data_IF_246823602584
#
_entry.id   IF_246823602584
#
_cell.length_a   1.000
_cell.length_b   1.000
_cell.length_c   1.000
_cell.angle_alpha   90.00
_cell.angle_beta   90.00
_cell.angle_gamma   90.00
#
_symmetry.space_group_name_H-M   'P 1'
#
loop_
_entity.id
_entity.type
_entity.pdbx_description
1 polymer ?
#
# COMPACT_ATOMS: atom_id res chain seq x y z
N UNK A 1 -13.66 1.03 -26.12
CA UNK A 1 -12.79 2.32 -25.51
C UNK A 1 -13.36 3.02 -27.04
N UNK A 2 -13.99 4.76 -26.30
CA UNK A 2 -14.18 5.78 -27.29
C UNK A 2 -12.74 5.89 -27.79
N UNK A 3 -11.98 6.63 -29.08
CA UNK A 3 -11.23 7.21 -29.81
C UNK A 3 -10.53 8.04 -29.17
N UNK A 4 -11.62 9.16 -28.52
CA UNK A 4 -11.65 10.48 -27.99
C UNK A 4 -10.97 9.87 -26.45
N UNK A 5 -11.64 8.96 -25.71
CA UNK A 5 -10.91 8.59 -24.31
C UNK A 5 -9.10 8.22 -24.55
N UNK A 6 -9.23 7.20 -25.22
CA UNK A 6 -7.36 7.10 -26.39
C UNK A 6 -6.68 8.30 -25.61
N UNK A 7 -6.82 9.53 -26.64
CA UNK A 7 -6.42 10.37 -27.36
C UNK A 7 -6.11 11.51 -25.84
N UNK A 8 -7.65 11.16 -24.95
CA UNK A 8 -7.08 12.35 -24.09
C UNK A 8 -6.30 11.58 -22.54
N UNK A 9 -6.21 9.69 -22.84
CA UNK A 9 -5.22 9.42 -21.73
C UNK A 9 -3.98 9.68 -22.01
N UNK A 10 -3.55 9.32 -23.31
CA UNK A 10 -2.28 10.07 -23.96
C UNK A 10 -1.54 11.64 -23.80
N UNK A 11 -2.45 12.23 -23.81
CA UNK A 11 -2.67 13.79 -23.33
C UNK A 11 -1.80 14.15 -21.91
N UNK A 12 -3.15 13.39 -21.57
CA UNK A 12 -2.31 13.18 -19.54
C UNK A 12 -1.27 13.04 -19.18
N UNK A 13 -0.87 11.36 -19.69
CA UNK A 13 0.10 10.50 -19.67
C UNK A 13 1.55 11.99 -19.94
N UNK A 14 1.62 12.12 -21.01
CA UNK A 14 2.42 13.69 -21.55
C UNK A 14 2.17 14.44 -20.63
N UNK A 15 1.47 14.97 -19.65
CA UNK A 15 1.59 16.19 -19.05
C UNK A 15 2.03 15.13 -17.62
N UNK A 16 1.97 13.99 -17.10
CA UNK A 16 2.63 14.04 -15.67
C UNK A 16 3.97 13.37 -15.93
N UNK A 17 4.52 13.13 -17.24
CA UNK A 17 5.92 12.45 -17.66
C UNK A 17 6.76 13.71 -17.56
N UNK A 18 6.25 15.16 -17.59
CA UNK A 18 6.94 16.17 -17.80
C UNK A 18 7.60 16.64 -16.25
N UNK A 19 7.18 16.05 -15.08
CA UNK A 19 6.82 16.02 -13.69
C UNK A 19 7.38 14.62 -12.63
N UNK A 20 7.82 15.20 -11.79
CA UNK A 20 8.20 14.21 -10.51
C UNK A 20 6.98 13.33 -10.57
N UNK A 21 6.90 11.87 -9.97
CA UNK A 21 5.51 11.65 -10.09
C UNK A 21 6.25 10.69 -8.70
N UNK A 22 5.28 10.29 -7.90
CA UNK A 22 5.39 9.54 -6.60
C UNK A 22 5.96 8.43 -7.34
N UNK A 23 7.30 7.89 -6.20
CA UNK A 23 7.85 6.12 -6.70
C UNK A 23 7.22 5.10 -6.03
N UNK A 24 6.41 5.36 -5.02
CA UNK A 24 5.56 4.54 -4.01
C UNK A 24 4.59 5.00 -3.63
N UNK A 25 3.61 4.59 -4.34
CA UNK A 25 2.12 4.57 -3.62
C UNK A 25 1.26 3.40 -3.14
N UNK A 26 0.80 4.03 -1.95
CA UNK A 26 -0.01 3.44 -0.54
C UNK A 26 -0.99 3.52 -0.82
N UNK A 27 -2.31 2.09 -0.97
CA UNK A 27 -3.46 2.05 -1.34
C UNK A 27 -4.21 1.54 -0.19
N UNK A 28 -5.01 1.78 0.62
CA UNK A 28 -5.89 1.04 1.47
C UNK A 28 -7.47 0.70 0.84
N UNK A 29 -8.10 -0.21 0.61
CA UNK A 29 -9.23 -1.55 0.39
C UNK A 29 -9.54 -2.18 1.50
N UNK A 30 -10.85 -2.58 1.55
CA UNK A 30 -11.69 -3.69 2.37
C UNK A 30 -11.30 -5.15 1.73
N UNK A 31 -11.34 -6.28 2.57
CA UNK A 31 -11.86 -7.40 1.94
C UNK A 31 -12.72 -7.63 0.83
N UNK A 32 -14.18 -6.79 1.21
CA UNK A 32 -15.03 -6.60 0.34
C UNK A 32 -14.72 -6.01 -0.73
N UNK A 33 -14.11 -5.38 -1.18
CA UNK A 33 -13.23 -4.72 -2.31
C UNK A 33 -12.56 -6.15 -3.22
N UNK A 34 -12.30 -7.06 -2.57
CA UNK A 34 -10.95 -7.82 -2.93
C UNK A 34 -11.83 -9.32 -3.08
N UNK A 35 -13.27 -9.36 -2.29
CA UNK A 35 -14.21 -10.65 -2.62
C UNK A 35 -14.78 -10.63 -3.84
N UNK A 36 -15.35 -9.70 -4.00
CA UNK A 36 -16.32 -9.43 -5.32
C UNK A 36 -15.72 -10.00 -6.53
N UNK A 37 -16.84 -11.13 -7.44
CA UNK A 37 -16.51 -11.12 -8.28
C UNK A 37 -15.39 -10.61 -9.33
N UNK A 38 -15.05 -9.41 -9.66
CA UNK A 38 -13.34 -9.39 -10.44
C UNK A 38 -12.65 -8.64 -9.68
N UNK A 39 -12.73 -8.23 -8.28
CA UNK A 39 -11.78 -8.10 -7.50
C UNK A 39 -10.02 -8.01 -7.24
N UNK A 40 -9.83 -9.21 -7.67
CA UNK A 40 -8.65 -9.86 -8.01
C UNK A 40 -8.24 -9.49 -9.18
N UNK A 41 -9.33 -9.11 -10.33
CA UNK A 41 -9.08 -8.49 -11.46
C UNK A 41 -8.74 -7.05 -11.77
N UNK A 42 -9.20 -5.98 -10.62
CA UNK A 42 -9.23 -4.84 -10.48
C UNK A 42 -8.33 -4.84 -9.92
N UNK A 43 -7.32 -5.50 -8.89
CA UNK A 43 -6.22 -5.35 -8.29
C UNK A 43 -5.13 -5.50 -9.41
N UNK A 44 -5.22 -6.29 -10.35
CA UNK A 44 -4.13 -6.70 -11.62
C UNK A 44 -4.36 -5.60 -12.27
N UNK A 45 -5.25 -5.04 -12.73
CA UNK A 45 -5.46 -3.80 -13.30
C UNK A 45 -4.89 -2.35 -13.00
N UNK A 46 -4.91 -2.62 -11.55
CA UNK A 46 -4.44 -1.08 -10.70
C UNK A 46 -2.72 -1.39 -10.66
N UNK A 47 -2.49 -2.90 -10.77
CA UNK A 47 -0.93 -2.60 -10.42
C UNK A 47 -0.81 -2.45 -11.91
N UNK A 48 -1.11 -2.77 -13.19
CA UNK A 48 -0.75 -2.49 -14.21
C UNK A 48 -0.74 -1.21 -14.67
N UNK A 49 -1.61 -0.13 -14.17
CA UNK A 49 -1.92 0.79 -14.16
C UNK A 49 -0.38 1.99 -13.43
N UNK A 50 -0.57 1.64 -12.24
CA UNK A 50 0.61 2.02 -11.71
C UNK A 50 1.80 1.85 -12.06
N UNK A 51 2.23 0.51 -13.04
CA UNK A 51 3.22 0.51 -14.02
C UNK A 51 3.67 1.08 -14.80
N UNK A 52 2.51 1.55 -15.70
CA UNK A 52 2.12 1.95 -17.00
C UNK A 52 2.26 3.55 -16.13
N UNK A 53 2.15 4.18 -15.38
CA UNK A 53 2.55 5.08 -15.20
C UNK A 53 3.85 5.61 -14.51
N UNK A 54 4.79 4.80 -14.63
CA UNK A 54 6.37 4.69 -14.02
C UNK A 54 6.13 4.71 -12.36
N UNK A 55 5.22 4.93 -11.43
CA UNK A 55 5.66 3.75 -10.17
C UNK A 55 6.14 2.84 -9.85
N UNK A 56 7.14 2.95 -8.94
CA UNK A 56 8.20 1.48 -8.47
C UNK A 56 7.75 1.08 -7.74
N UNK A 57 6.94 0.86 -6.79
CA UNK A 57 6.25 0.47 -5.37
C UNK A 57 5.03 1.02 -5.10
N UNK A 58 4.25 -0.01 -5.24
CA UNK A 58 2.79 0.11 -4.27
C UNK A 58 2.44 -0.81 -3.27
N UNK A 59 2.16 -0.20 -2.03
CA UNK A 59 1.92 -0.78 -0.68
C UNK A 59 0.22 -1.25 -0.66
N UNK A 60 -0.15 -2.05 -0.34
CA UNK A 60 -2.00 -2.16 -0.12
C UNK A 60 -2.21 -2.95 0.91
N UNK A 61 -3.28 -2.49 1.80
CA UNK A 61 -3.26 -2.60 2.69
C UNK A 61 -4.78 -3.09 2.27
N UNK A 62 -5.43 -4.40 2.86
CA UNK A 62 -6.38 -4.88 3.04
C UNK A 62 -7.48 -4.74 4.83
N UNK A 63 -7.78 -3.59 5.25
CA UNK A 63 -8.30 -3.37 5.76
C UNK A 63 -10.07 -4.91 6.00
N UNK A 64 -10.12 -5.79 7.20
CA UNK A 64 -10.62 -6.44 7.29
C UNK A 64 -11.53 -6.28 8.73
N UNK A 65 -12.66 -6.19 8.23
CA UNK A 65 -13.85 -5.64 9.51
C UNK A 65 -13.52 -6.55 10.84
N UNK A 66 -13.92 -5.56 11.54
CA UNK A 66 -13.72 -6.24 13.27
C UNK A 66 -14.44 -7.12 13.53
N UNK A 67 -14.34 -8.51 13.40
CA UNK A 67 -15.59 -9.64 13.26
C UNK A 67 -15.06 -10.27 14.54
N UNK A 68 -16.24 -11.45 15.12
CA UNK A 68 -15.38 -12.60 16.44
C UNK A 68 -13.92 -12.96 15.79
N UNK A 69 -12.91 -13.42 16.28
CA UNK A 69 -11.59 -13.54 16.47
C UNK A 69 -11.20 -14.24 15.28
N UNK A 70 -12.40 -15.48 15.76
CA UNK A 70 -12.10 -16.62 14.62
C UNK A 70 -12.18 -16.57 13.47
N UNK A 71 -13.52 -15.94 13.01
CA UNK A 71 -14.11 -15.44 12.10
C UNK A 71 -13.00 -14.34 11.03
N UNK A 72 -12.32 -13.81 11.91
CA UNK A 72 -11.54 -12.77 11.27
C UNK A 72 -10.15 -13.10 11.03
N UNK A 73 -9.64 -14.38 11.70
CA UNK A 73 -8.70 -14.90 11.34
C UNK A 73 -8.85 -16.20 10.59
N UNK A 74 -9.96 -16.43 10.14
CA UNK A 74 -10.34 -17.70 9.22
C UNK A 74 -10.14 -16.51 7.60
N UNK A 75 -11.22 -15.37 7.78
CA UNK A 75 -10.88 -14.37 6.54
C UNK A 75 -9.50 -14.12 6.24
N UNK A 76 -8.86 -13.96 7.19
CA UNK A 76 -7.52 -13.16 6.86
C UNK A 76 -6.70 -14.55 6.40
N UNK A 77 -6.88 -15.48 6.74
CA UNK A 77 -5.86 -16.91 6.01
C UNK A 77 -6.57 -16.77 4.70
N UNK A 78 -7.95 -16.64 4.89
CA UNK A 78 -8.40 -17.67 3.23
C UNK A 78 -7.83 -16.61 2.31
N UNK A 79 -8.05 -15.22 2.32
CA UNK A 79 -7.63 -13.82 1.38
C UNK A 79 -5.96 -13.94 1.56
N UNK A 80 -5.33 -14.22 2.49
CA UNK A 80 -3.97 -14.45 2.09
C UNK A 80 -3.50 -15.54 1.48
N UNK A 81 -4.10 -16.29 1.22
CA UNK A 81 -3.89 -18.11 0.67
C UNK A 81 -4.32 -17.35 -0.95
N UNK A 82 -5.66 -17.08 -1.23
CA UNK A 82 -6.01 -16.64 -2.68
C UNK A 82 -4.77 -15.65 -3.44
N UNK A 83 -4.52 -14.75 -2.22
CA UNK A 83 -3.59 -13.57 -2.80
C UNK A 83 -2.28 -14.41 -2.91
N UNK A 84 -1.67 -15.26 -2.47
CA UNK A 84 -0.47 -16.26 -2.98
C UNK A 84 -0.33 -16.99 -4.13
N UNK A 85 -2.03 -17.43 -4.47
CA UNK A 85 -2.06 -18.21 -5.51
C UNK A 85 -2.31 -16.55 -6.78
N UNK A 86 -2.77 -16.14 -6.44
CA UNK A 86 -2.46 -14.63 -7.28
C UNK A 86 -1.14 -13.63 -7.64
N UNK A 87 -0.05 -13.72 -6.73
CA UNK A 87 0.64 -12.91 -6.75
C UNK A 87 1.51 -13.74 -7.57
N UNK A 88 2.13 -15.12 -7.13
CA UNK A 88 2.74 -16.53 -7.68
C UNK A 88 2.81 -16.23 -9.14
N UNK A 89 1.36 -16.05 -10.05
CA UNK A 89 1.55 -15.91 -11.16
C UNK A 89 1.78 -14.71 -12.10
N UNK A 90 2.11 -13.72 -11.03
CA UNK A 90 2.66 -12.60 -11.91
C UNK A 90 3.93 -12.82 -12.36
N UNK A 91 4.09 -11.43 -13.57
CA UNK A 91 5.44 -11.96 -14.46
C UNK A 91 6.56 -11.26 -13.31
N UNK A 92 7.72 -12.56 -13.72
CA UNK A 92 8.59 -12.27 -13.01
C UNK A 92 9.76 -11.10 -12.80
N UNK A 93 9.20 -10.17 -13.49
CA UNK A 93 9.83 -8.62 -12.88
C UNK A 93 9.04 -7.79 -12.07
N UNK A 94 8.26 -8.63 -11.66
CA UNK A 94 6.88 -7.97 -10.44
C UNK A 94 7.72 -8.78 -9.53
N UNK A 95 8.01 -8.00 -8.38
CA UNK A 95 8.35 -8.54 -6.67
C UNK A 95 7.33 -8.37 -5.93
N UNK A 96 6.98 -9.11 -4.85
CA UNK A 96 6.33 -9.32 -4.18
C UNK A 96 6.41 -9.41 -2.74
N UNK A 97 5.72 -8.77 -1.90
CA UNK A 97 5.93 -9.62 0.35
C UNK A 97 4.30 -9.32 0.36
N UNK A 98 3.87 -10.35 0.85
CA UNK A 98 2.56 -10.60 1.48
C UNK A 98 3.10 -11.05 3.00
N UNK A 99 2.12 -9.93 4.07
CA UNK A 99 1.77 -10.03 5.62
C UNK A 99 0.48 -10.29 6.19
N UNK A 100 0.32 -11.61 6.62
CA UNK A 100 -0.77 -11.50 7.08
C UNK A 100 -1.07 -11.33 8.96
N UNK A 101 -1.93 -11.40 9.06
CA UNK A 101 -2.84 -10.84 10.35
C UNK A 101 -1.70 -10.21 11.64
N UNK A 102 -0.44 -10.85 12.13
CA UNK A 102 0.43 -10.47 12.99
C UNK A 102 1.86 -9.73 12.45
N UNK A 103 1.12 -9.50 11.33
CA UNK A 103 3.10 -9.22 10.30
C UNK A 103 3.52 -10.29 10.04
N UNK A 104 3.77 -11.44 10.38
CA UNK A 104 4.85 -12.44 9.65
C UNK A 104 4.60 -12.23 8.08
N UNK A 105 5.46 -12.79 7.44
CA UNK A 105 6.17 -12.61 6.16
C UNK A 105 5.46 -14.54 5.74
N UNK A 106 4.15 -14.23 4.45
CA UNK A 106 3.43 -15.63 4.47
C UNK A 106 4.12 -15.93 2.60
N UNK A 107 4.17 -14.91 1.98
CA UNK A 107 4.92 -14.90 0.46
C UNK A 107 5.48 -14.11 0.08
N UNK A 108 6.89 -14.04 -0.30
CA UNK A 108 7.39 -13.08 -1.11
C UNK A 108 8.04 -13.37 -2.49
N UNK A 109 8.79 -12.78 -3.29
CA UNK A 109 9.61 -12.98 -4.66
C UNK A 109 10.05 -11.36 -4.56
N UNK A 110 11.56 -11.56 -4.60
CA UNK A 110 11.94 -10.49 -5.39
C UNK A 110 12.09 -9.92 -6.84
N UNK A 111 11.47 -8.81 -7.13
CA UNK A 111 11.55 -8.21 -8.39
C UNK A 111 12.23 -7.27 -9.09
N UNK A 112 12.02 -6.83 -10.37
CA UNK A 112 13.20 -5.98 -11.03
C UNK A 112 13.13 -4.33 -11.03
N UNK A 113 11.92 -4.74 -11.50
CA UNK A 113 11.19 -3.63 -12.26
C UNK A 113 9.91 -2.36 -11.09
N UNK A 114 9.47 -3.76 -10.41
CA UNK A 114 8.11 -3.10 -9.95
C UNK A 114 8.18 -4.07 -8.38
N UNK A 115 7.73 -3.52 -7.20
CA UNK A 115 7.49 -4.06 -6.19
C UNK A 115 6.06 -3.71 -5.44
N UNK A 116 5.41 -4.83 -4.98
CA UNK A 116 4.35 -4.85 -4.82
C UNK A 116 4.42 -5.03 -2.77
N UNK A 117 3.65 -4.37 -2.23
CA UNK A 117 3.64 -5.14 -0.40
C UNK A 117 2.33 -4.86 -0.23
N UNK A 118 2.19 -5.84 0.59
CA UNK A 118 0.58 -6.42 1.03
C UNK A 118 0.40 -6.91 2.23
N UNK A 119 -0.43 -5.98 2.91
CA UNK A 119 -0.70 -5.94 4.56
C UNK A 119 -2.55 -6.93 4.26
N UNK A 120 -2.40 -7.91 5.01
CA UNK A 120 -4.00 -7.91 5.58
C UNK A 120 -4.41 -8.19 7.00
N UNK A 121 -4.95 -7.62 6.95
CA UNK A 121 -5.63 -6.89 8.32
C UNK A 121 -4.41 -6.64 9.88
N UNK A 122 -2.60 -6.46 9.19
CA UNK A 122 -2.50 -6.19 9.77
C UNK A 122 -1.72 -4.69 10.14
N UNK A 123 -2.30 -3.52 10.87
CA UNK A 123 -2.62 -2.26 11.01
C UNK A 123 -1.36 -1.42 11.41
N UNK A 124 -1.08 -0.56 11.36
CA UNK A 124 -0.25 0.24 11.92
C UNK A 124 0.08 0.00 13.68
N UNK A 125 -1.02 0.64 13.86
CA UNK A 125 -0.98 0.23 15.38
C UNK A 125 -0.81 -0.79 15.98
N UNK A 126 -1.49 -2.46 15.43
CA UNK A 126 -0.29 -3.55 15.46
C UNK A 126 1.04 -3.80 15.33
N UNK A 127 1.21 -2.90 14.38
CA UNK A 127 3.05 -2.82 14.02
C UNK A 127 4.02 -2.15 15.27
N UNK A 128 3.22 -0.87 15.03
CA UNK A 128 3.83 0.08 16.40
C UNK A 128 4.25 -0.83 17.83
N UNK A 129 3.04 -1.10 18.39
CA UNK A 129 2.93 -2.17 19.62
C UNK A 129 3.61 -3.44 19.36
N UNK A 130 3.61 -4.04 18.41
CA UNK A 130 4.94 -5.00 18.09
C UNK A 130 6.26 -4.62 17.98
N UNK A 131 6.17 -3.26 17.67
CA UNK A 131 8.03 -2.95 17.70
C UNK A 131 8.53 -2.31 19.38
N UNK A 132 7.43 -1.59 20.06
CA UNK A 132 7.53 -1.46 21.17
C UNK A 132 7.73 -2.45 22.04
N UNK A 133 6.90 -3.78 21.93
CA UNK A 133 7.42 -5.35 22.77
C UNK A 133 8.59 -5.55 22.32
N UNK A 134 9.21 -5.24 21.37
CA UNK A 134 10.72 -5.75 20.61
C UNK A 134 11.94 -5.31 21.12
N UNK A 135 11.25 -4.03 21.34
CA UNK A 135 12.45 -2.93 22.08
C UNK A 135 12.39 -3.04 22.90
N UNK A 136 11.43 -3.34 24.61
CA UNK A 136 11.57 -4.01 25.87
C UNK A 136 11.95 -5.39 25.87
N UNK A 137 11.90 -6.11 25.26
CA UNK A 137 12.95 -7.12 25.08
C UNK A 137 14.33 -7.26 24.87
N UNK A 138 14.45 -6.34 24.16
CA UNK A 138 15.90 -5.96 23.97
C UNK A 138 16.67 -4.99 25.15
N UNK A 139 15.60 -4.37 25.47
CA UNK A 139 15.82 -3.56 26.61
C UNK A 139 15.80 -4.43 28.32
N UNK A 140 15.72 -6.01 28.19
CA UNK A 140 15.28 -6.71 29.40
C UNK A 140 16.56 -7.57 29.22
N UNK A 141 16.55 -7.77 27.69
CA UNK A 141 18.46 -8.24 27.61
C UNK A 141 19.59 -7.79 28.00
N UNK A 142 19.16 -6.33 28.20
CA UNK A 142 20.79 -5.67 28.64
C UNK A 142 21.07 -5.25 27.74
N UNK A 143 20.35 -5.60 26.12
CA UNK A 143 21.22 -4.94 24.61
C UNK A 143 20.74 -3.65 24.15
N UNK A 144 20.07 -2.61 24.85
CA UNK A 144 19.94 -1.26 24.76
C UNK A 144 19.11 -1.02 26.43
N UNK A 145 20.16 0.49 26.80
CA UNK A 145 18.86 0.91 28.19
C UNK A 145 18.17 2.28 27.14
N UNK A 146 16.93 1.93 27.99
CA UNK A 146 15.72 2.69 28.16
C UNK A 146 15.80 4.31 27.63
N UNK A 147 16.68 4.79 27.99
CA UNK A 147 16.95 6.02 27.89
C UNK A 147 17.88 6.05 26.30
N UNK A 148 18.00 5.25 25.98
CA UNK A 148 18.63 5.22 24.58
C UNK A 148 18.08 5.36 23.34
N UNK A 149 16.46 4.72 23.92
CA UNK A 149 15.88 4.39 22.72
C UNK A 149 15.38 5.52 21.79
N UNK A 150 15.49 5.39 20.55
CA UNK A 150 15.45 6.07 19.15
C UNK A 150 14.20 6.35 18.88
N UNK A 151 14.46 6.84 17.76
CA UNK A 151 13.18 7.01 16.26
C UNK A 151 13.63 5.86 15.52
N UNK A 152 14.76 6.12 15.43
CA UNK A 152 15.66 4.95 14.82
C UNK A 152 15.56 3.52 15.23
N UNK A 153 15.43 3.20 16.78
CA UNK A 153 15.39 1.97 17.01
C UNK A 153 13.93 1.47 17.16
N UNK A 154 12.87 2.42 16.65
CA UNK A 154 11.38 1.85 16.80
C UNK A 154 11.35 1.45 15.21
N UNK A 155 12.16 2.59 14.34
CA UNK A 155 12.12 2.12 12.94
C UNK A 155 12.52 0.89 12.83
N UNK A 156 14.02 0.27 13.47
CA UNK A 156 14.59 -0.92 13.13
C UNK A 156 13.83 -2.21 13.12
N UNK A 157 12.70 -1.94 14.35
CA UNK A 157 12.01 -3.00 15.02
C UNK A 157 10.36 -2.93 13.86
N UNK A 158 10.21 -1.46 13.18
CA UNK A 158 9.08 -1.81 11.99
C UNK A 158 8.93 -3.15 11.36
N UNK A 159 7.76 -3.36 10.75
CA UNK A 159 7.59 -4.51 10.02
C UNK A 159 8.07 -4.22 8.10
N UNK A 160 7.37 -2.98 8.28
CA UNK A 160 6.97 -2.42 6.94
C UNK A 160 8.61 -1.40 7.12
N UNK A 161 9.27 -0.75 6.07
CA UNK A 161 10.56 0.01 5.98
C UNK A 161 10.06 1.27 4.86
N UNK A 162 9.05 0.60 4.15
CA UNK A 162 8.84 1.57 2.85
C UNK A 162 7.73 2.45 3.43
N UNK A 163 8.32 4.07 2.75
CA UNK A 163 8.02 5.59 3.09
C UNK A 163 6.82 5.61 1.75
N UNK A 164 5.64 6.18 1.74
CA UNK A 164 4.90 6.29 0.70
C UNK A 164 4.87 7.71 0.00
N UNK A 165 5.17 7.94 -1.03
CA UNK A 165 5.10 9.25 -1.24
C UNK A 165 3.68 9.90 -1.36
N UNK A 166 2.79 8.93 -1.49
CA UNK A 166 1.10 9.17 -2.10
C UNK A 166 0.28 8.21 -1.21
N UNK A 167 -0.34 8.49 -0.46
CA UNK A 167 -1.52 7.67 0.30
C UNK A 167 -2.98 7.55 -0.31
N UNK A 168 -3.61 6.60 -0.52
CA UNK A 168 -4.67 7.13 -1.19
C UNK A 168 -5.63 6.21 -0.53
N UNK A 169 -6.86 6.64 -0.26
CA UNK A 169 -7.99 5.83 0.34
C UNK A 169 -9.28 5.43 -0.51
N UNK A 170 -9.30 5.03 -0.85
CA UNK A 170 -11.03 4.91 -1.55
C UNK A 170 -12.14 4.67 -0.98
N UNK A 171 -13.34 5.64 -0.86
CA UNK A 171 -14.31 5.33 0.01
C UNK A 171 -14.05 5.48 1.35
N UNK A 172 -13.44 6.45 1.45
CA UNK A 172 -13.59 6.86 2.98
C UNK A 172 -12.97 8.69 3.43
N UNK A 173 -13.06 9.12 4.33
CA UNK A 173 -12.23 10.62 4.34
C UNK A 173 -11.79 10.96 5.95
N UNK A 174 -11.27 9.98 6.56
CA UNK A 174 -10.34 9.47 7.77
C UNK A 174 -8.88 8.99 7.49
N UNK A 175 -8.23 9.25 8.56
CA UNK A 175 -6.61 7.96 8.02
C UNK A 175 -7.52 6.64 8.09
N UNK A 176 -6.43 5.83 7.68
CA UNK A 176 -6.21 4.70 8.29
C UNK A 176 -5.25 3.73 8.88
N UNK A 177 -5.74 2.86 9.65
CA UNK A 177 -4.17 2.20 10.17
C UNK A 177 -3.51 1.38 9.57
N UNK A 178 -2.74 1.75 8.69
CA UNK A 178 -1.48 1.68 7.75
C UNK A 178 -0.99 2.65 7.55
N UNK A 179 0.86 1.87 7.56
CA UNK A 179 1.91 2.33 7.86
C UNK A 179 1.85 3.93 8.39
N UNK A 180 1.54 4.11 10.10
CA UNK A 180 1.15 5.14 10.25
C UNK A 180 2.71 5.74 10.87
N UNK A 181 3.51 5.11 10.83
CA UNK A 181 4.70 5.80 11.21
C UNK A 181 5.77 6.19 9.65
N UNK A 182 5.20 5.51 8.85
CA UNK A 182 6.11 5.52 7.20
C UNK A 182 5.55 6.75 6.61
N UNK A 183 4.34 6.92 7.26
CA UNK A 183 3.35 7.88 6.23
C UNK A 183 3.58 8.74 6.99
N UNK A 184 4.13 9.27 7.74
CA UNK A 184 4.15 10.97 7.99
C UNK A 184 4.72 12.46 7.45
N UNK A 185 5.12 11.71 6.38
CA UNK A 185 5.45 13.06 5.23
C UNK A 185 4.79 12.49 4.22
N UNK A 186 3.84 11.49 4.15
CA UNK A 186 3.60 11.90 2.38
C UNK A 186 2.08 12.35 2.66
N UNK A 187 1.70 12.56 1.02
CA UNK A 187 0.90 13.52 0.32
C UNK A 187 -0.05 12.29 0.61
N UNK A 188 -1.68 12.75 1.25
CA UNK A 188 -2.91 11.83 1.31
C UNK A 188 -3.77 12.06 0.36
N UNK A 189 -4.26 11.43 -0.59
CA UNK A 189 -5.32 11.36 -1.97
C UNK A 189 -6.48 10.67 -0.98
N UNK A 190 -7.61 11.77 -1.04
CA UNK A 190 -8.98 10.74 -0.45
C UNK A 190 -9.93 10.51 -1.42
N UNK A 191 -10.27 9.82 -2.14
CA UNK A 191 -11.41 9.54 -3.08
C UNK A 191 -12.73 8.98 -2.93
N UNK A 192 -13.49 9.87 -3.29
CA UNK A 192 -15.09 9.50 -3.41
C UNK A 192 -15.63 8.29 -4.28
N UNK A 193 -14.59 8.27 -5.30
CA UNK A 193 -14.93 6.95 -5.96
C UNK A 193 -14.63 5.53 -5.58
N UNK A 194 -15.51 4.49 -5.92
CA UNK A 194 -15.72 3.61 -5.18
C UNK A 194 -14.44 2.59 -6.37
N UNK A 195 -13.80 2.12 -5.15
CA UNK A 195 -12.83 0.62 -5.86
C UNK A 195 -13.08 0.18 -7.01
N UNK A 196 -14.37 -0.35 -7.04
CA UNK A 196 -15.00 -1.13 -8.48
C UNK A 196 -14.88 0.03 -9.71
N UNK A 197 -14.99 1.06 -9.42
CA UNK A 197 -15.42 1.72 -10.22
C UNK A 197 -13.91 2.69 -10.94
N UNK A 198 -12.71 2.64 -9.87
CA UNK A 198 -11.69 3.43 -10.22
C UNK A 198 -11.51 2.95 -11.44
N UNK A 199 -10.82 3.70 -12.73
CA UNK A 199 -9.96 3.68 -13.75
C UNK A 199 -8.69 4.16 -13.98
N UNK A 200 -8.02 3.74 -14.41
CA UNK A 200 -6.66 4.09 -15.07
C UNK A 200 -6.97 5.62 -15.06
N UNK A 201 -7.71 6.29 -15.64
CA UNK A 201 -7.70 7.81 -15.78
C UNK A 201 -7.80 8.57 -14.24
N UNK A 202 -8.83 7.73 -13.17
CA UNK A 202 -8.82 8.22 -12.11
C UNK A 202 -7.05 8.32 -11.41
N UNK A 203 -6.10 7.01 -11.51
CA UNK A 203 -4.68 7.06 -11.27
C UNK A 203 -4.03 8.28 -11.69
N UNK A 204 -3.88 8.49 -13.06
CA UNK A 204 -3.50 9.49 -13.37
C UNK A 204 -3.80 11.10 -13.33
N UNK A 205 -5.37 11.59 -12.95
CA UNK A 205 -5.36 12.39 -12.41
C UNK A 205 -5.02 12.30 -11.01
N UNK A 206 -4.85 11.34 -10.06
CA UNK A 206 -4.48 11.73 -8.53
C UNK A 206 -2.79 11.88 -8.78
N UNK A 207 -2.29 11.42 -9.66
CA UNK A 207 -0.61 11.90 -9.63
C UNK A 207 -0.32 13.43 -10.50
N UNK A 208 -1.25 13.79 -11.16
CA UNK A 208 -1.35 15.17 -11.39
C UNK A 208 -1.64 15.80 -10.51
N UNK A 209 -2.19 15.66 -9.35
CA UNK A 209 -3.16 16.47 -8.12
C UNK A 209 -1.38 16.20 -7.32
N UNK A 210 -0.83 14.89 -7.36
CA UNK A 210 0.07 14.80 -6.27
C UNK A 210 1.51 15.98 -6.76
N UNK A 211 1.36 16.01 -7.87
CA UNK A 211 2.46 16.92 -8.76
C UNK A 211 2.05 18.16 -8.14
N UNK A 212 0.92 18.51 -8.30
CA UNK A 212 0.45 20.50 -8.32
C UNK A 212 0.76 20.75 -6.91
N UNK A 213 0.62 19.58 -5.92
CA UNK A 213 0.83 20.23 -4.38
C UNK A 213 2.78 19.95 -3.91
N UNK A 214 3.22 19.40 -4.64
CA UNK A 214 4.65 19.19 -4.76
C UNK A 214 5.35 20.63 -5.20
N UNK A 215 4.58 21.47 -6.20
CA UNK A 215 5.50 22.26 -6.69
C UNK A 215 4.89 23.46 -5.92
N UNK A 216 4.31 23.48 -4.58
CA UNK A 216 3.50 24.32 -4.11
C UNK A 216 4.53 24.38 -2.29
N UNK A 217 4.74 23.47 -2.48
CA UNK A 217 5.79 23.42 -1.25
C UNK A 217 7.32 23.61 -2.06
N UNK A 218 7.46 23.21 -2.82
CA UNK A 218 8.64 23.33 -3.42
C UNK A 218 9.11 25.18 -3.73
N UNK A 219 8.38 25.92 -3.67
CA UNK A 219 8.37 27.45 -3.88
C UNK A 219 8.96 28.32 -2.51
#
# INVERSE_FOLDING_TARGET
>A
MSFVTSLYEKHLMQQISKYPIPEHVSLVISETDLLYAEGFRKLKDYVTWCRQTGIRMTSIYIEVLDTEETLRSQMIEKLTAKLTEYLTKAPGSIGYQLFGENGELHSERKGKDFQIYISVGFGGRKEVTKAVRDILQKVKEGKIKPSEISEKDIESCLTVRYEPDLFIRSGGKHLSDFLIWQSIYSEYYFTDVDWRSIRKLDIIRIIRDFQKRQRRFGK
#
